data_IF_445144327771
#
_entry.id   IF_445144327771
#
_cell.length_a   1.000
_cell.length_b   1.000
_cell.length_c   1.000
_cell.angle_alpha   90.00
_cell.angle_beta   90.00
_cell.angle_gamma   90.00
#
_symmetry.space_group_name_H-M   'P 1'
#
loop_
_entity.id
_entity.type
_entity.pdbx_description
1 polymer ?
#
# COMPACT_ATOMS: atom_id res chain seq x y z
N UNK A 1 27.50 0.24 7.60
CA UNK A 1 26.98 -0.94 7.20
C UNK A 1 28.39 -0.06 5.68
N UNK A 2 29.54 -0.60 6.11
CA UNK A 2 31.10 -0.52 5.14
C UNK A 2 31.49 1.05 4.25
N UNK A 3 30.21 1.93 4.31
CA UNK A 3 30.11 2.91 4.09
C UNK A 3 30.72 3.21 2.42
N UNK A 4 30.88 1.70 2.09
CA UNK A 4 31.38 1.49 0.72
C UNK A 4 30.31 2.44 -0.99
N UNK A 5 30.49 2.71 -1.67
CA UNK A 5 29.61 3.37 -2.89
C UNK A 5 29.36 2.18 -3.79
N UNK A 6 28.28 1.76 -3.87
CA UNK A 6 26.98 1.00 -4.17
C UNK A 6 27.14 1.29 -6.04
N UNK A 7 28.11 0.45 -6.62
CA UNK A 7 27.93 0.72 -8.08
C UNK A 7 26.78 1.07 -8.49
N UNK A 8 26.23 1.84 -9.68
CA UNK A 8 25.56 1.86 -10.54
C UNK A 8 24.76 0.38 -10.94
N UNK A 9 23.56 0.24 -10.48
CA UNK A 9 23.07 -1.02 -10.42
C UNK A 9 23.28 -2.86 -10.09
N UNK A 10 24.60 -2.78 -9.19
CA UNK A 10 24.95 -3.56 -7.91
C UNK A 10 24.40 -3.54 -7.01
N UNK A 11 23.24 -2.98 -6.52
CA UNK A 11 22.15 -2.71 -5.20
C UNK A 11 20.77 -2.68 -5.44
N UNK A 12 19.60 -2.56 -4.13
CA UNK A 12 18.58 -2.27 -4.12
C UNK A 12 18.28 -1.56 -3.04
N UNK A 13 17.18 -1.24 -3.08
CA UNK A 13 16.70 -0.66 -1.69
C UNK A 13 15.58 -1.44 -1.07
N UNK A 14 15.99 -1.92 -0.10
CA UNK A 14 15.38 -2.90 0.86
C UNK A 14 14.39 -2.40 2.04
N UNK A 15 13.08 -2.79 1.67
CA UNK A 15 12.37 -2.05 3.04
C UNK A 15 11.90 -3.39 3.34
N UNK A 16 11.92 -2.68 5.25
CA UNK A 16 12.10 -3.57 6.20
C UNK A 16 11.13 -3.39 7.44
N UNK A 17 11.24 -3.81 8.30
CA UNK A 17 9.88 -2.95 9.57
C UNK A 17 10.47 -4.02 10.44
N UNK A 18 10.50 -3.32 12.18
CA UNK A 18 10.58 -3.18 13.38
C UNK A 18 9.60 -2.52 14.55
N UNK A 19 9.13 -3.47 15.17
CA UNK A 19 8.02 -2.67 16.31
C UNK A 19 7.09 -1.81 15.62
N UNK A 20 6.76 -1.78 14.01
CA UNK A 20 5.88 -1.12 13.50
C UNK A 20 6.06 -0.43 13.24
N UNK A 21 7.25 0.27 12.88
CA UNK A 21 8.18 1.33 11.72
C UNK A 21 8.71 0.83 11.02
N UNK A 22 8.23 1.53 9.86
CA UNK A 22 9.21 0.92 8.09
C UNK A 22 10.12 1.84 8.29
N UNK A 23 10.98 1.00 7.57
CA UNK A 23 12.52 1.73 7.21
C UNK A 23 13.08 1.14 5.57
N UNK A 24 13.70 1.88 4.77
CA UNK A 24 14.06 1.69 3.61
C UNK A 24 15.68 1.64 3.62
N UNK A 25 16.23 0.81 2.89
CA UNK A 25 17.71 1.03 3.11
C UNK A 25 18.69 0.81 1.78
N UNK A 26 19.20 1.40 1.21
CA UNK A 26 19.89 1.18 -0.48
C UNK A 26 21.26 0.33 0.55
N UNK A 27 21.29 -0.66 -0.59
CA UNK A 27 22.29 -2.35 0.01
C UNK A 27 22.65 -1.98 -1.35
N UNK A 28 24.25 -3.02 -1.28
CA UNK A 28 24.83 -3.40 -2.29
C UNK A 28 24.08 -5.43 -2.28
N UNK A 29 24.24 -5.37 -3.26
CA UNK A 29 23.35 -7.34 -3.54
C UNK A 29 24.11 -7.92 -1.92
N UNK A 30 25.14 -8.25 -2.23
CA UNK A 30 25.71 -9.34 -0.76
C UNK A 30 25.06 -8.80 0.25
N UNK A 31 25.16 -7.26 -0.01
CA UNK A 31 24.28 -6.48 1.65
C UNK A 31 22.74 -6.91 1.93
N UNK A 32 21.96 -7.00 0.85
CA UNK A 32 20.70 -7.18 1.26
C UNK A 32 20.65 -8.77 1.41
N UNK A 33 21.45 -9.66 0.51
CA UNK A 33 21.45 -11.01 1.41
C UNK A 33 21.75 -11.47 2.46
N UNK A 34 22.43 -10.88 3.11
CA UNK A 34 22.87 -10.67 4.24
C UNK A 34 21.88 -10.19 5.37
N UNK A 35 21.11 -9.22 5.09
CA UNK A 35 20.30 -8.66 5.54
C UNK A 35 18.49 -9.61 5.77
N UNK A 36 18.69 -10.16 4.52
CA UNK A 36 17.02 -11.50 4.57
C UNK A 36 17.69 -12.72 5.27
N UNK A 37 19.17 -12.80 5.33
CA UNK A 37 19.79 -14.29 5.70
C UNK A 37 19.64 -13.96 7.36
N UNK A 38 19.86 -12.82 7.97
CA UNK A 38 19.56 -12.25 9.17
C UNK A 38 18.26 -12.45 9.74
N UNK A 39 16.85 -12.29 9.03
CA UNK A 39 15.75 -11.99 9.52
C UNK A 39 15.17 -13.55 8.89
N UNK A 40 15.72 -14.31 8.20
CA UNK A 40 15.03 -15.70 8.08
C UNK A 40 14.39 -16.93 9.32
N UNK A 41 15.36 -16.70 9.71
CA UNK A 41 15.06 -17.62 11.08
C UNK A 41 13.63 -17.14 12.16
N UNK A 42 13.38 -15.53 11.64
CA UNK A 42 12.34 -15.08 12.39
C UNK A 42 10.89 -15.34 11.55
N UNK A 43 11.47 -15.08 10.60
CA UNK A 43 10.22 -15.13 9.18
C UNK A 43 9.53 -16.62 8.86
N UNK A 44 10.86 -17.59 9.29
CA UNK A 44 9.80 -18.77 8.91
C UNK A 44 9.11 -19.67 10.50
N UNK A 45 9.75 -18.98 11.72
CA UNK A 45 8.86 -19.60 12.86
C UNK A 45 7.69 -18.11 13.27
N UNK A 46 7.50 -17.16 12.27
CA UNK A 46 6.58 -16.23 12.34
C UNK A 46 5.27 -16.64 11.61
N UNK A 47 4.32 -15.54 11.95
CA UNK A 47 3.09 -16.00 10.97
C UNK A 47 3.09 -14.70 9.93
N UNK A 48 2.26 -14.64 9.11
CA UNK A 48 2.23 -13.28 8.09
C UNK A 48 0.61 -12.80 8.95
N UNK A 49 0.70 -11.44 8.94
CA UNK A 49 0.01 -10.75 9.83
C UNK A 49 -0.54 -9.86 9.10
N UNK A 50 -0.58 -10.13 7.89
CA UNK A 50 -0.48 -8.98 6.49
C UNK A 50 0.05 -8.92 5.29
N UNK A 51 -0.31 -8.07 3.90
CA UNK A 51 0.89 -8.01 3.45
C UNK A 51 1.49 -6.65 3.30
N UNK A 52 2.94 -6.55 3.91
CA UNK A 52 3.50 -5.34 3.51
C UNK A 52 3.64 -5.49 2.27
N UNK A 53 2.90 -4.80 1.91
CA UNK A 53 2.64 -3.87 0.30
C UNK A 53 4.14 -3.29 0.14
N UNK A 54 5.11 -4.41 -0.53
CA UNK A 54 6.48 -3.62 -0.99
C UNK A 54 5.95 -2.80 -2.41
N UNK A 55 6.16 -1.65 -2.07
CA UNK A 55 6.32 -0.92 -3.16
C UNK A 55 4.58 -0.17 -3.97
N UNK A 56 4.33 0.87 -3.23
CA UNK A 56 3.80 2.13 -4.32
C UNK A 56 2.78 3.13 -3.05
N UNK A 57 4.14 4.49 -3.07
CA UNK A 57 3.77 5.38 -2.84
C UNK A 57 2.42 5.76 -1.55
N UNK A 58 3.30 6.98 -0.70
CA UNK A 58 2.50 7.62 0.28
C UNK A 58 1.76 7.13 1.56
N UNK A 59 2.02 7.69 2.59
CA UNK A 59 0.59 7.47 3.31
C UNK A 59 -0.70 8.45 2.52
N UNK A 60 -1.38 7.53 1.66
CA UNK A 60 -2.88 7.75 1.18
C UNK A 60 -3.29 8.10 2.82
N UNK A 61 -3.73 8.86 3.28
CA UNK A 61 -4.47 9.50 4.16
C UNK A 61 -5.78 8.99 3.76
N UNK A 62 -6.10 8.34 5.37
CA UNK A 62 -7.50 7.31 4.31
C UNK A 62 -8.44 8.46 4.64
N UNK A 63 -8.37 9.05 3.05
CA UNK A 63 -9.91 9.90 3.22
C UNK A 63 -11.18 8.73 2.98
N UNK A 64 -11.93 9.04 3.96
CA UNK A 64 -13.02 8.61 4.00
C UNK A 64 -13.67 7.40 3.94
N UNK A 65 -13.30 6.35 4.59
CA UNK A 65 -14.05 5.05 4.62
C UNK A 65 -15.70 5.67 4.98
N UNK A 66 -16.57 5.79 3.55
CA UNK A 66 -17.74 5.89 3.67
C UNK A 66 -18.32 4.54 4.55
N UNK A 67 -19.05 4.83 5.28
CA UNK A 67 -19.88 3.49 5.68
C UNK A 67 -20.31 2.31 4.33
N UNK A 68 -20.17 1.14 4.27
CA UNK A 68 -20.56 0.55 3.39
C UNK A 68 -21.66 0.82 2.74
N UNK A 69 -23.16 1.26 3.47
CA UNK A 69 -23.86 1.76 3.07
C UNK A 69 -24.55 3.19 2.55
N UNK A 70 -23.41 3.50 2.23
CA UNK A 70 -23.09 4.91 1.82
C UNK A 70 -23.20 4.89 0.19
N UNK A 71 -21.74 3.53 0.24
CA UNK A 71 -21.44 3.24 -1.02
C UNK A 71 -22.64 2.61 -2.33
N UNK A 72 -23.80 2.10 -1.56
CA UNK A 72 -24.52 1.40 -2.38
C UNK A 72 -25.47 2.23 -2.65
N UNK A 73 -26.17 3.11 -1.74
CA UNK A 73 -26.59 4.19 -2.19
C UNK A 73 -26.19 5.31 -3.44
N UNK A 74 -25.23 5.29 -3.37
CA UNK A 74 -24.41 6.52 -4.42
C UNK A 74 -24.16 5.73 -5.61
N UNK A 75 -23.94 4.30 -5.68
CA UNK A 75 -23.93 3.57 -6.72
C UNK A 75 -25.23 3.82 -7.47
N UNK A 76 -26.57 3.93 -6.89
CA UNK A 76 -27.78 3.44 -7.02
C UNK A 76 -28.27 5.13 -7.86
N UNK A 77 -28.01 5.86 -7.50
CA UNK A 77 -27.95 7.34 -7.79
C UNK A 77 -27.27 7.50 -8.58
N UNK A 78 -25.82 7.42 -8.61
CA UNK A 78 -24.87 7.09 -9.81
C UNK A 78 -25.49 6.71 -10.90
N UNK A 79 -25.62 5.11 -11.09
CA UNK A 79 -26.26 4.73 -12.11
C UNK A 79 -27.61 5.67 -12.96
N UNK A 80 -28.61 5.79 -11.98
CA UNK A 80 -29.72 6.85 -12.01
C UNK A 80 -29.17 8.17 -13.03
N UNK A 81 -28.32 8.67 -12.70
CA UNK A 81 -27.68 10.11 -13.39
C UNK A 81 -26.80 9.35 -14.43
N UNK A 82 -26.88 8.19 -15.16
CA UNK A 82 -25.84 8.26 -16.37
C UNK A 82 -24.53 7.47 -15.98
N UNK A 83 -24.48 7.62 -14.48
CA UNK A 83 -22.49 7.24 -14.44
C UNK A 83 -22.12 5.50 -14.44
N UNK A 84 -21.27 5.21 -15.41
CA UNK A 84 -20.63 3.97 -15.32
C UNK A 84 -19.99 3.40 -13.48
N UNK A 85 -20.61 3.30 -12.96
CA UNK A 85 -20.13 2.44 -11.26
C UNK A 85 -19.70 1.26 -11.63
N UNK A 86 -18.97 0.92 -11.03
CA UNK A 86 -18.91 -1.10 -10.96
C UNK A 86 -19.88 -1.44 -10.13
N UNK A 87 -20.02 -2.68 -9.66
CA UNK A 87 -21.10 -3.40 -9.40
C UNK A 87 -20.53 -3.75 -7.78
N UNK A 88 -18.68 -3.85 -7.52
CA UNK A 88 -18.40 -3.64 -6.64
C UNK A 88 -17.36 -2.99 -6.48
N UNK A 89 -16.35 -3.32 -5.19
CA UNK A 89 -15.41 -2.27 -4.78
C UNK A 89 -15.30 -0.85 -4.62
N UNK A 90 -14.40 0.08 -4.87
CA UNK A 90 -14.45 1.63 -4.50
C UNK A 90 -14.75 2.23 -5.76
N UNK A 91 -15.93 3.51 -5.59
CA UNK A 91 -16.36 4.30 -5.90
C UNK A 91 -15.35 5.45 -6.50
N UNK A 92 -14.96 5.86 -7.66
CA UNK A 92 -13.97 6.86 -7.49
C UNK A 92 -14.34 8.31 -6.81
N UNK A 93 -13.77 9.08 -6.56
CA UNK A 93 -13.45 9.75 -5.29
C UNK A 93 -15.01 11.36 -6.21
N UNK A 94 -14.15 11.34 -7.43
CA UNK A 94 -15.28 12.75 -7.82
C UNK A 94 -16.50 11.80 -8.30
N UNK A 95 -17.36 10.57 -8.40
CA UNK A 95 -18.39 10.24 -8.36
C UNK A 95 -18.98 10.38 -6.74
N UNK A 96 -18.42 10.17 -6.10
CA UNK A 96 -18.45 10.17 -4.30
C UNK A 96 -19.04 11.88 -4.21
N UNK A 97 -18.02 12.33 -4.45
CA UNK A 97 -18.16 14.20 -4.60
C UNK A 97 -19.58 14.15 -4.93
N UNK A 98 -20.06 14.05 -6.38
CA UNK A 98 -21.35 14.70 -7.02
C UNK A 98 -22.89 13.90 -6.74
N UNK A 99 -22.16 12.92 -6.22
CA UNK A 99 -23.29 11.94 -4.96
C UNK A 99 -23.40 13.05 -3.86
N UNK A 100 -22.12 13.40 -2.54
CA UNK A 100 -22.63 13.77 -1.80
C UNK A 100 -22.75 15.52 -2.02
N UNK A 101 -22.88 15.91 -3.02
CA UNK A 101 -23.43 17.32 -3.71
C UNK A 101 -24.57 17.28 -3.93
N UNK A 102 -25.45 16.60 -4.30
CA UNK A 102 -26.79 16.01 -5.09
C UNK A 102 -27.27 15.08 -4.06
N UNK A 103 -26.80 14.51 -2.90
CA UNK A 103 -27.28 13.81 -2.12
C UNK A 103 -28.44 14.49 -1.09
#
# INVERSE_FOLDING_TARGET
>A
MDGTQIEEGQGETVPFALDGVNYEIDLSDDNAAKLRTALEDYVDKGRRVGRATAGKGAPRRSAGSAPKQDLSAAREWLREHGHKVSERGRISADLLEEYRANS
#
